data_IF_120026284608
#
_entry.id   IF_120026284608
#
_cell.length_a   1.000
_cell.length_b   1.000
_cell.length_c   1.000
_cell.angle_alpha   90.00
_cell.angle_beta   90.00
_cell.angle_gamma   90.00
#
_symmetry.space_group_name_H-M   'P 1'
#
loop_
_entity.id
_entity.type
_entity.pdbx_description
1 polymer ?
#
# COMPACT_ATOMS: atom_id res chain seq x y z
N UNK A 1 20.20 36.24 9.23
CA UNK A 1 20.14 34.61 8.70
C UNK A 1 19.05 34.46 8.55
N UNK A 2 17.86 33.89 7.73
CA UNK A 2 16.78 33.86 7.82
C UNK A 2 16.54 31.88 7.71
N UNK A 3 16.56 31.54 9.10
CA UNK A 3 16.59 29.68 8.78
C UNK A 3 15.13 29.57 8.56
N UNK A 4 15.48 28.99 7.30
CA UNK A 4 13.54 27.99 7.29
C UNK A 4 13.90 26.98 8.12
N UNK A 5 12.59 27.11 8.85
CA UNK A 5 11.82 25.83 9.72
C UNK A 5 11.25 24.55 8.60
N UNK A 6 11.80 23.46 9.23
CA UNK A 6 10.85 22.44 8.52
C UNK A 6 9.80 22.00 8.46
N UNK A 7 8.63 22.65 9.05
CA UNK A 7 7.45 22.79 8.70
C UNK A 7 6.99 23.59 7.61
N UNK A 8 7.74 24.92 7.56
CA UNK A 8 7.48 25.84 6.44
C UNK A 8 8.09 25.25 5.46
N UNK A 9 9.23 24.28 4.81
CA UNK A 9 9.63 23.24 3.88
C UNK A 9 8.42 22.75 3.27
N UNK A 10 8.13 21.70 4.45
CA UNK A 10 6.59 21.00 4.12
C UNK A 10 5.96 21.76 3.56
N UNK A 11 5.61 22.88 4.22
CA UNK A 11 4.33 23.22 3.40
C UNK A 11 4.75 23.70 1.81
N UNK A 12 5.79 24.46 1.69
CA UNK A 12 6.53 24.81 0.07
C UNK A 12 6.43 22.97 -0.65
N UNK A 13 6.57 22.18 0.23
CA UNK A 13 6.64 20.67 -0.77
C UNK A 13 5.43 20.39 -0.67
N UNK A 14 4.36 20.67 -0.15
CA UNK A 14 3.20 19.87 0.13
C UNK A 14 2.36 20.99 -1.31
N UNK A 15 2.62 22.07 -1.51
CA UNK A 15 1.96 22.64 -2.60
C UNK A 15 2.53 22.34 -3.96
N UNK A 16 4.02 21.76 -3.94
CA UNK A 16 4.59 21.29 -5.56
C UNK A 16 3.82 19.86 -5.57
N UNK A 17 3.90 19.28 -4.48
CA UNK A 17 3.00 17.68 -4.62
C UNK A 17 1.79 17.78 -5.47
N UNK A 18 1.02 18.93 -4.86
CA UNK A 18 -0.44 19.06 -5.43
C UNK A 18 -0.52 19.40 -6.84
N UNK A 19 0.28 20.25 -7.38
CA UNK A 19 0.16 20.53 -8.54
C UNK A 19 0.15 19.55 -9.72
N UNK A 20 -0.02 19.92 -10.59
CA UNK A 20 -0.31 18.84 -12.19
C UNK A 20 0.66 18.50 -12.67
N UNK A 21 2.33 18.87 -12.68
CA UNK A 21 3.21 18.48 -12.83
C UNK A 21 4.28 18.73 -11.83
N UNK A 22 3.88 17.88 -10.69
CA UNK A 22 5.24 17.83 -9.46
C UNK A 22 6.64 17.86 -9.69
N UNK A 23 6.39 16.69 -10.69
CA UNK A 23 8.23 16.48 -11.33
C UNK A 23 9.18 17.56 -11.54
N UNK A 24 8.72 18.84 -12.00
CA UNK A 24 8.95 20.27 -12.33
C UNK A 24 9.82 20.55 -10.94
N UNK A 25 9.11 20.82 -10.08
CA UNK A 25 9.71 21.01 -8.59
C UNK A 25 10.67 20.42 -8.30
N UNK A 26 10.34 19.32 -8.04
CA UNK A 26 11.68 18.19 -7.55
C UNK A 26 12.59 18.09 -8.44
N UNK A 27 12.60 18.49 -9.70
CA UNK A 27 14.17 18.32 -10.93
C UNK A 27 14.46 20.17 -10.40
N UNK A 28 13.68 21.08 -10.01
CA UNK A 28 14.27 22.70 -10.07
C UNK A 28 15.17 22.07 -7.99
N UNK A 29 14.39 21.41 -7.48
CA UNK A 29 15.23 21.47 -5.98
C UNK A 29 16.29 20.62 -6.11
N UNK A 30 16.44 19.37 -6.96
CA UNK A 30 17.73 18.70 -7.36
C UNK A 30 18.75 19.48 -7.88
N UNK A 31 18.36 19.83 -8.94
CA UNK A 31 19.36 20.94 -9.97
C UNK A 31 20.17 22.21 -9.02
N UNK A 32 19.05 22.71 -8.08
CA UNK A 32 19.95 24.15 -7.14
C UNK A 32 20.20 23.23 -6.27
N UNK A 33 20.60 21.47 -5.57
CA UNK A 33 21.00 21.48 -4.54
C UNK A 33 20.65 21.16 -3.35
N UNK A 34 18.70 21.96 -3.13
CA UNK A 34 18.36 21.91 -2.28
C UNK A 34 17.81 20.63 -1.81
N UNK A 35 17.41 19.60 -2.29
CA UNK A 35 16.95 18.41 -2.20
C UNK A 35 17.90 17.53 -1.64
N UNK A 36 19.51 17.51 -1.65
CA UNK A 36 20.13 16.94 -0.48
C UNK A 36 20.18 17.41 1.06
N UNK A 37 19.53 19.20 1.25
CA UNK A 37 19.36 19.32 2.69
C UNK A 37 17.91 18.80 3.26
N UNK A 38 17.12 18.85 2.30
CA UNK A 38 15.58 18.54 2.38
C UNK A 38 15.47 17.00 2.61
N UNK A 39 15.64 16.59 1.55
CA UNK A 39 15.40 14.85 1.38
C UNK A 39 16.40 14.43 0.52
N UNK A 40 17.61 13.75 1.33
CA UNK A 40 18.80 13.27 0.65
C UNK A 40 18.59 11.68 0.16
N UNK A 41 17.55 11.24 1.00
CA UNK A 41 16.98 9.95 1.00
C UNK A 41 16.62 9.64 -0.67
N UNK A 42 15.66 10.67 -1.42
CA UNK A 42 15.45 10.92 -2.58
C UNK A 42 16.96 10.56 -3.57
N UNK A 43 17.71 11.68 -3.17
CA UNK A 43 19.24 11.33 -3.68
C UNK A 43 19.87 10.06 -3.99
N UNK A 44 19.37 9.64 -3.21
CA UNK A 44 20.07 8.08 -3.24
C UNK A 44 19.50 7.08 -4.34
N UNK A 45 18.49 7.58 -4.64
CA UNK A 45 17.76 6.94 -6.17
C UNK A 45 18.33 7.11 -7.45
N UNK A 46 19.01 8.52 -7.54
CA UNK A 46 19.90 8.50 -8.68
C UNK A 46 20.98 7.20 -9.06
N UNK A 47 21.73 7.71 -10.25
CA UNK A 47 22.41 6.80 -10.79
C UNK A 47 22.04 5.33 -11.25
N UNK A 48 22.88 4.90 -12.18
CA UNK A 48 22.87 3.48 -12.70
C UNK A 48 23.86 2.85 -12.45
N UNK A 49 24.08 1.55 -11.93
CA UNK A 49 25.06 0.76 -11.90
C UNK A 49 24.46 -0.42 -12.94
N UNK A 50 26.08 -0.45 -13.79
CA UNK A 50 26.41 -1.51 -14.70
C UNK A 50 27.29 -2.91 -14.08
N UNK A 51 26.81 -3.51 -14.50
CA UNK A 51 27.41 -4.89 -14.28
C UNK A 51 26.94 -6.11 -15.46
N UNK A 52 28.26 -6.37 -16.21
CA UNK A 52 28.86 -7.37 -17.55
C UNK A 52 27.68 -6.79 -18.43
N UNK A 53 27.45 -5.16 -18.58
CA UNK A 53 26.55 -4.68 -19.23
C UNK A 53 24.92 -4.84 -19.66
N UNK A 54 24.78 -5.06 -18.10
CA UNK A 54 23.62 -5.09 -17.60
C UNK A 54 23.25 -3.60 -16.61
N UNK A 55 22.68 -3.33 -16.53
CA UNK A 55 22.34 -1.83 -16.05
C UNK A 55 20.81 -1.75 -15.64
N UNK A 56 20.71 -1.11 -14.38
CA UNK A 56 18.74 -1.09 -14.07
C UNK A 56 18.45 0.02 -14.10
N UNK A 57 17.08 0.15 -14.25
CA UNK A 57 16.46 1.56 -14.57
C UNK A 57 16.86 2.52 -13.83
N UNK A 58 17.09 3.80 -14.08
CA UNK A 58 17.27 5.57 -12.85
C UNK A 58 16.25 5.45 -12.10
N UNK A 59 16.45 5.18 -10.35
CA UNK A 59 15.16 5.53 -9.80
C UNK A 59 14.91 6.66 -9.89
N UNK A 60 15.39 7.50 -9.56
CA UNK A 60 14.93 8.90 -9.45
C UNK A 60 14.32 9.42 -10.10
N UNK A 61 14.41 9.16 -11.76
CA UNK A 61 13.53 9.54 -12.80
C UNK A 61 12.34 8.81 -12.95
N UNK A 62 12.29 7.77 -12.30
CA UNK A 62 11.37 6.64 -12.65
C UNK A 62 10.52 7.15 -11.44
N UNK A 63 10.72 7.81 -10.30
CA UNK A 63 9.81 7.98 -9.23
C UNK A 63 9.12 9.18 -9.21
N UNK A 64 9.86 10.10 -10.59
CA UNK A 64 9.67 11.06 -10.64
C UNK A 64 8.16 10.93 -11.54
N UNK A 65 8.30 10.71 -12.73
CA UNK A 65 7.69 10.10 -14.02
C UNK A 65 6.39 9.56 -13.36
N UNK A 66 6.19 8.31 -12.38
CA UNK A 66 5.20 8.19 -11.66
C UNK A 66 4.65 8.75 -11.11
N UNK A 67 5.13 9.90 -9.99
CA UNK A 67 4.32 10.85 -9.07
C UNK A 67 3.54 11.82 -10.09
N UNK A 68 4.42 12.20 -11.56
CA UNK A 68 4.14 12.79 -12.67
C UNK A 68 2.50 11.87 -13.09
N UNK A 69 2.70 10.96 -13.14
CA UNK A 69 1.51 9.98 -13.65
C UNK A 69 0.35 9.39 -12.89
N UNK A 70 0.27 9.86 -11.46
CA UNK A 70 -0.51 9.84 -10.15
C UNK A 70 -1.31 10.95 -10.47
N UNK A 71 -0.43 12.19 -10.48
CA UNK A 71 -1.20 13.55 -10.83
C UNK A 71 -2.14 13.44 -12.10
N UNK A 72 -1.61 13.17 -13.14
CA UNK A 72 -2.35 13.25 -14.44
C UNK A 72 -3.84 12.16 -14.22
N UNK A 73 -3.48 11.47 -13.95
CA UNK A 73 -4.71 10.07 -13.72
C UNK A 73 -5.77 10.30 -12.29
N UNK A 74 -5.02 11.07 -11.40
CA UNK A 74 -5.77 11.19 -10.41
C UNK A 74 -6.75 12.67 -10.58
N UNK A 75 -6.24 13.64 -11.10
CA UNK A 75 -6.76 14.77 -12.25
C UNK A 75 -8.47 14.23 -12.85
N UNK A 76 -7.86 13.40 -14.04
CA UNK A 76 -8.70 12.92 -15.27
C UNK A 76 -9.70 12.68 -14.42
N UNK A 77 -9.27 11.47 -12.97
CA UNK A 77 -10.45 10.46 -12.64
C UNK A 77 -11.31 11.45 -11.40
N UNK A 78 -10.91 12.48 -10.54
CA UNK A 78 -11.53 13.76 -10.17
C UNK A 78 -12.62 14.22 -11.26
N UNK A 79 -12.08 14.47 -12.60
CA UNK A 79 -12.90 15.19 -13.40
C UNK A 79 -14.07 14.52 -14.10
N UNK A 80 -13.88 12.94 -13.79
CA UNK A 80 -14.69 12.45 -14.50
C UNK A 80 -15.98 11.75 -13.42
N UNK A 81 -15.18 12.60 -11.83
CA UNK A 81 -16.13 12.02 -11.07
C UNK A 81 -16.29 10.33 -10.48
N UNK A 82 -15.31 9.70 -10.57
CA UNK A 82 -14.98 8.40 -10.55
C UNK A 82 -14.74 7.92 -9.40
N UNK A 83 -13.49 8.91 -9.28
CA UNK A 83 -12.62 8.66 -7.55
C UNK A 83 -13.91 8.98 -6.32
N UNK A 84 -13.62 8.45 -5.67
CA UNK A 84 -14.35 8.30 -4.10
C UNK A 84 -13.30 8.12 -2.73
N UNK A 85 -13.78 9.23 -2.04
CA UNK A 85 -13.29 8.91 -0.44
C UNK A 85 -14.45 8.32 0.67
N UNK A 86 -13.48 7.59 1.31
CA UNK A 86 -14.67 7.22 2.34
C UNK A 86 -14.84 8.09 3.66
N UNK A 87 -15.63 8.58 4.44
CA UNK A 87 -15.55 9.41 5.27
C UNK A 87 -16.55 8.64 6.55
N UNK A 88 -16.52 8.74 7.56
CA UNK A 88 -17.34 8.41 8.41
C UNK A 88 -18.49 9.77 9.27
N UNK A 89 -19.38 9.80 9.01
CA UNK A 89 -20.40 10.36 8.94
C UNK A 89 -21.95 10.17 10.26
N UNK A 90 -21.77 11.04 11.30
CA UNK A 90 -22.80 10.08 12.16
C UNK A 90 -22.54 9.02 12.70
N UNK A 91 -21.65 8.21 12.53
CA UNK A 91 -21.03 6.41 12.79
C UNK A 91 -21.18 5.55 11.14
N UNK A 92 -21.55 6.08 10.58
CA UNK A 92 -21.88 5.41 9.14
C UNK A 92 -20.63 5.75 8.00
N UNK A 93 -20.33 4.96 7.11
CA UNK A 93 -19.46 5.45 6.39
C UNK A 93 -19.77 5.75 5.24
N UNK A 94 -19.31 6.77 4.53
CA UNK A 94 -20.14 7.34 3.39
C UNK A 94 -19.08 7.77 2.16
N UNK A 95 -19.63 7.12 1.10
CA UNK A 95 -18.76 7.31 0.27
C UNK A 95 -19.08 9.05 -0.47
N UNK A 96 -17.63 9.79 -0.73
CA UNK A 96 -17.97 11.10 -1.85
C UNK A 96 -17.38 11.11 -2.51
N UNK A 97 -17.61 11.91 -3.66
CA UNK A 97 -16.78 12.27 -4.85
C UNK A 97 -15.53 12.88 -4.64
N UNK A 98 -14.45 12.59 -4.63
CA UNK A 98 -13.54 13.22 -4.34
C UNK A 98 -13.19 14.69 -5.20
N UNK A 99 -12.86 15.76 -4.95
CA UNK A 99 -12.52 16.88 -5.98
C UNK A 99 -11.79 17.66 -5.97
N UNK A 100 -10.64 17.44 -4.82
CA UNK A 100 -9.21 18.00 -4.80
C UNK A 100 -8.36 16.75 -4.64
N UNK A 101 -7.18 16.88 -5.06
CA UNK A 101 -5.86 15.96 -5.25
C UNK A 101 -5.90 15.59 -3.71
N UNK A 102 -5.57 14.53 -3.24
CA UNK A 102 -4.79 13.24 -2.84
C UNK A 102 -3.53 14.14 -2.00
N UNK A 103 -3.28 14.76 -1.28
CA UNK A 103 -1.31 15.12 -1.16
C UNK A 103 -1.06 13.91 -0.61
N UNK A 104 -1.36 13.02 0.25
CA UNK A 104 -0.83 11.80 0.90
C UNK A 104 -0.84 10.79 -0.37
N UNK A 105 -1.24 10.33 -1.54
CA UNK A 105 -1.34 9.75 -2.49
C UNK A 105 -0.06 10.09 -3.55
N UNK A 106 -0.18 11.42 -3.49
CA UNK A 106 0.92 12.02 -3.77
C UNK A 106 2.42 11.79 -3.10
N UNK A 107 2.56 12.07 -2.31
CA UNK A 107 3.31 11.38 -1.24
C UNK A 107 3.74 10.17 -1.11
N UNK A 108 2.97 8.68 -1.04
CA UNK A 108 3.18 7.28 -1.39
C UNK A 108 3.85 7.44 -2.95
N UNK A 109 3.51 8.03 -3.51
CA UNK A 109 4.24 8.03 -5.00
C UNK A 109 5.67 8.51 -5.24
N UNK A 110 5.45 9.37 -4.42
CA UNK A 110 7.09 9.97 -4.56
C UNK A 110 8.04 8.67 -3.63
N UNK A 111 7.37 8.12 -2.58
CA UNK A 111 8.38 7.52 -1.76
C UNK A 111 8.14 5.66 -1.88
N UNK A 112 7.40 5.81 -2.95
CA UNK A 112 6.77 4.24 -3.04
C UNK A 112 8.33 3.35 -3.47
N UNK A 113 9.05 3.99 -3.92
CA UNK A 113 10.93 3.12 -4.41
C UNK A 113 11.29 3.67 -3.39
N UNK A 114 11.51 4.33 -2.09
CA UNK A 114 12.77 5.15 -1.55
C UNK A 114 13.37 4.11 -0.61
N UNK A 115 12.77 2.64 -1.30
CA UNK A 115 14.15 1.56 -0.07
C UNK A 115 15.03 1.16 -0.93
N UNK A 116 14.36 1.06 -2.52
CA UNK A 116 15.20 0.34 -3.42
C UNK A 116 16.70 0.59 -3.75
N UNK A 117 17.67 1.77 -3.35
CA UNK A 117 18.76 1.42 -3.25
C UNK A 117 19.42 0.72 -2.04
N UNK A 118 18.73 0.15 -0.36
CA UNK A 118 18.53 -0.17 0.50
C UNK A 118 18.85 -1.90 0.37
N UNK A 119 17.99 -1.72 -0.87
CA UNK A 119 17.97 -3.94 -1.38
C UNK A 119 18.03 -4.06 -2.37
N UNK A 120 18.91 -3.00 -3.13
CA UNK A 120 19.75 -3.38 -4.63
C UNK A 120 20.80 -4.40 -4.28
N UNK A 121 20.63 -5.73 -5.36
CA UNK A 121 21.78 -6.59 -5.37
C UNK A 121 21.58 -6.95 -6.90
N UNK A 122 22.91 -7.09 -7.20
CA UNK A 122 23.31 -7.89 -8.37
C UNK A 122 23.00 -10.04 -8.53
N UNK A 123 22.64 -9.96 -9.19
CA UNK A 123 22.53 -11.56 -9.18
C UNK A 123 22.82 -12.05 -10.35
N UNK A 124 23.70 -12.47 -10.60
CA UNK A 124 24.34 -13.32 -12.09
C UNK A 124 23.12 -13.81 -13.51
N UNK A 125 22.13 -14.37 -12.39
CA UNK A 125 21.20 -15.35 -13.42
C UNK A 125 20.37 -13.90 -13.86
N UNK A 126 19.77 -13.37 -13.65
CA UNK A 126 18.44 -12.46 -13.65
C UNK A 126 19.02 -10.94 -14.06
N UNK A 127 19.92 -10.31 -13.10
CA UNK A 127 20.57 -9.08 -13.21
C UNK A 127 20.27 -8.51 -11.89
N UNK A 128 20.30 -7.33 -12.17
CA UNK A 128 19.68 -6.08 -10.65
C UNK A 128 18.14 -6.54 -10.07
N UNK A 129 18.44 -6.35 -9.03
CA UNK A 129 17.31 -7.02 -8.16
C UNK A 129 17.07 -6.02 -7.07
N UNK A 130 15.78 -5.75 -6.76
CA UNK A 130 15.10 -5.25 -5.30
C UNK A 130 14.27 -5.60 -4.29
N UNK A 131 14.27 -6.84 -4.31
CA UNK A 131 13.01 -7.70 -3.22
C UNK A 131 13.29 -7.08 -2.04
N UNK A 132 12.00 -7.05 -1.44
CA UNK A 132 11.65 -6.42 -0.44
C UNK A 132 11.37 -5.20 -0.24
N UNK A 133 11.79 -3.66 -1.12
CA UNK A 133 11.60 -2.83 -1.25
C UNK A 133 10.51 -2.16 -0.60
N UNK A 134 9.56 -3.03 -1.03
CA UNK A 134 8.35 -2.37 -0.80
C UNK A 134 8.07 -2.09 1.28
N UNK A 135 7.98 -3.28 1.55
CA UNK A 135 8.35 -3.54 3.35
C UNK A 135 9.28 -2.70 3.76
N UNK A 136 10.53 -2.62 3.14
CA UNK A 136 11.62 -2.04 3.65
C UNK A 136 11.13 -0.31 3.66
N UNK A 137 10.33 0.43 2.60
CA UNK A 137 10.08 1.81 2.30
C UNK A 137 9.03 1.83 3.61
N UNK A 138 8.29 0.96 3.48
CA UNK A 138 7.02 1.08 4.52
C UNK A 138 7.48 1.43 6.23
N UNK A 139 8.47 0.52 6.43
CA UNK A 139 9.10 0.91 7.51
C UNK A 139 10.15 2.05 7.63
N UNK A 140 10.63 2.58 6.61
CA UNK A 140 11.14 3.65 6.60
C UNK A 140 10.20 4.68 6.78
N UNK A 141 8.44 5.13 6.68
CA UNK A 141 7.88 6.05 6.24
C UNK A 141 8.15 6.66 7.84
N UNK A 142 7.52 5.81 8.71
CA UNK A 142 7.80 6.83 10.46
C UNK A 142 8.87 7.68 10.70
N UNK A 143 10.20 6.98 10.72
CA UNK A 143 11.26 7.63 10.33
C UNK A 143 11.57 9.67 9.63
N UNK A 144 11.03 9.11 8.37
CA UNK A 144 11.67 9.71 7.69
C UNK A 144 9.98 11.58 8.13
N UNK A 145 9.20 10.75 7.87
CA UNK A 145 7.47 11.54 8.40
C UNK A 145 8.25 12.51 9.98
N UNK A 146 8.78 11.82 10.94
CA UNK A 146 9.44 12.73 11.93
C UNK A 146 10.55 13.27 11.62
N UNK A 147 11.44 12.97 10.72
CA UNK A 147 12.47 13.87 10.31
C UNK A 147 11.95 15.00 9.62
N UNK A 148 10.90 15.03 8.66
CA UNK A 148 10.48 16.02 8.14
C UNK A 148 9.27 16.92 8.68
N UNK A 149 9.21 16.27 10.40
CA UNK A 149 8.12 17.20 11.51
C UNK A 149 6.67 17.21 10.53
N UNK A 150 6.28 16.10 9.68
CA UNK A 150 5.13 15.83 9.26
C UNK A 150 4.55 14.88 10.15
N UNK A 151 2.64 14.88 10.04
CA UNK A 151 1.87 14.32 10.99
C UNK A 151 2.22 12.57 11.25
N UNK A 152 2.32 12.36 12.13
CA UNK A 152 2.43 10.85 12.38
C UNK A 152 0.91 10.20 12.66
N UNK A 153 0.16 10.59 12.15
CA UNK A 153 -1.30 9.52 12.30
C UNK A 153 -1.55 8.86 10.95
N UNK A 154 -3.09 8.97 11.17
CA UNK A 154 -3.51 8.07 10.21
C UNK A 154 -3.03 8.53 8.71
N UNK A 155 -2.58 9.41 8.52
CA UNK A 155 -2.12 9.94 7.31
C UNK A 155 -0.45 9.48 6.72
N UNK A 156 0.07 9.00 7.87
CA UNK A 156 1.48 8.74 7.96
C UNK A 156 1.28 6.73 7.87
N UNK A 157 0.07 6.58 7.92
CA UNK A 157 -0.40 5.14 8.05
C UNK A 157 -0.96 5.06 6.77
N UNK A 158 -1.49 5.82 6.11
CA UNK A 158 -2.17 5.74 4.54
C UNK A 158 -0.70 5.60 3.87
N UNK A 159 0.14 6.51 3.84
CA UNK A 159 1.46 6.69 3.02
C UNK A 159 2.30 5.16 3.29
N UNK A 160 2.04 4.79 4.52
CA UNK A 160 2.84 3.75 5.10
C UNK A 160 2.45 1.98 3.89
N UNK A 161 0.67 2.61 4.43
CA UNK A 161 0.21 1.15 3.64
C UNK A 161 0.40 1.23 1.97
N UNK A 162 0.11 2.42 1.20
CA UNK A 162 -0.04 2.33 -0.02
C UNK A 162 1.77 1.79 -0.73
N UNK A 163 2.75 2.23 0.05
CA UNK A 163 4.68 2.23 0.23
C UNK A 163 4.34 0.36 0.06
N UNK A 164 4.12 -0.07 1.22
CA UNK A 164 4.19 -1.46 2.01
C UNK A 164 3.41 -2.34 0.33
N UNK A 165 2.22 -1.93 -0.16
CA UNK A 165 1.64 -2.60 -0.88
C UNK A 165 1.38 -2.31 -2.25
N UNK A 166 2.40 -1.48 -2.41
CA UNK A 166 2.04 -1.04 -4.33
C UNK A 166 2.59 -2.04 -5.42
N UNK A 167 3.09 -2.94 -5.12
CA UNK A 167 3.48 -3.75 -5.95
C UNK A 167 3.02 -5.49 -5.88
N UNK A 168 1.62 -5.24 -4.98
CA UNK A 168 0.86 -6.94 -4.97
C UNK A 168 -0.57 -6.67 -6.21
N UNK A 169 -1.14 -5.54 -6.40
CA UNK A 169 -1.65 -5.49 -7.86
C UNK A 169 -0.70 -5.93 -9.06
N UNK A 170 0.28 -5.72 -9.32
CA UNK A 170 0.85 -5.68 -10.12
C UNK A 170 1.29 -7.44 -10.39
N UNK A 171 1.38 -8.30 -8.87
CA UNK A 171 2.04 -9.58 -8.76
C UNK A 171 0.82 -10.07 -9.21
N UNK A 172 -0.55 -9.81 -8.75
CA UNK A 172 -1.86 -10.21 -9.47
C UNK A 172 -2.08 -10.19 -10.91
N UNK A 173 -1.28 -9.82 -12.01
CA UNK A 173 -1.35 -9.31 -13.47
C UNK A 173 -0.56 -9.84 -13.71
N UNK A 174 0.57 -10.75 -12.81
CA UNK A 174 1.34 -11.60 -13.98
C UNK A 174 1.31 -12.93 -13.41
N UNK A 175 0.25 -13.64 -12.25
CA UNK A 175 -0.15 -14.75 -11.86
C UNK A 175 -1.50 -15.37 -12.38
N UNK A 176 -2.01 -16.41 -12.16
CA UNK A 176 -3.14 -16.85 -11.99
C UNK A 176 -4.16 -16.02 -11.12
N UNK A 177 -4.76 -15.26 -11.08
CA UNK A 177 -5.70 -14.16 -10.39
C UNK A 177 -6.94 -15.24 -9.33
N UNK A 178 -6.31 -15.26 -8.16
CA UNK A 178 -7.23 -16.24 -7.41
C UNK A 178 -8.39 -15.11 -6.67
N UNK A 179 -9.11 -15.90 -6.13
CA UNK A 179 -10.05 -15.23 -5.12
C UNK A 179 -9.96 -15.05 -3.96
N UNK A 180 -8.79 -15.73 -3.58
CA UNK A 180 -8.12 -15.76 -2.36
C UNK A 180 -7.17 -14.44 -2.08
N UNK A 181 -6.17 -14.46 -3.69
CA UNK A 181 -5.01 -13.38 -3.59
C UNK A 181 -5.90 -11.87 -3.76
N UNK A 182 -7.77 -11.95 -4.18
CA UNK A 182 -8.01 -10.55 -4.53
C UNK A 182 -8.54 -10.20 -3.30
N UNK A 183 -9.26 -11.25 -2.18
CA UNK A 183 -9.80 -10.98 -1.22
C UNK A 183 -9.19 -10.51 -0.25
N UNK A 184 -7.28 -10.72 -0.03
CA UNK A 184 -6.30 -10.49 1.06
C UNK A 184 -6.11 -9.22 0.42
N UNK A 185 -6.03 -8.45 -1.07
CA UNK A 185 -5.83 -7.28 -1.77
C UNK A 185 -7.06 -6.25 -0.66
N UNK A 186 -7.63 -6.82 -1.26
CA UNK A 186 -9.17 -5.68 -0.68
C UNK A 186 -9.27 -5.59 0.87
N UNK A 187 -9.01 -6.56 1.59
CA UNK A 187 -9.10 -6.71 3.07
C UNK A 187 -7.81 -5.64 3.65
N UNK A 188 -6.44 -5.76 2.50
CA UNK A 188 -4.79 -4.82 3.43
C UNK A 188 -4.97 -3.74 2.85
N UNK A 189 -6.21 -3.46 1.95
CA UNK A 189 -5.74 -2.16 1.44
C UNK A 189 -7.21 -1.58 1.85
N UNK A 190 -8.20 -2.54 1.97
CA UNK A 190 -9.38 -1.39 2.91
C UNK A 190 -10.02 -0.26 1.53
N UNK A 191 -10.41 0.72 2.23
CA UNK A 191 -10.82 2.03 1.69
C UNK A 191 -10.22 2.65 0.58
N UNK A 192 -8.67 2.25 0.86
CA UNK A 192 -7.53 2.86 -0.16
C UNK A 192 -7.32 2.12 -1.21
N UNK A 193 -8.32 0.98 -1.60
CA UNK A 193 -7.89 0.15 -2.18
C UNK A 193 -8.03 0.99 -4.33
N UNK A 194 -8.95 2.30 -4.16
CA UNK A 194 -8.53 2.44 -5.32
C UNK A 194 -7.67 4.04 -5.64
N UNK A 195 -7.09 4.43 -4.68
CA UNK A 195 -4.92 4.84 -4.64
C UNK A 195 -4.68 3.97 -4.87
N UNK A 196 -4.12 3.05 -4.49
CA UNK A 196 -3.54 1.95 -4.47
C UNK A 196 -3.75 1.33 -5.54
N UNK A 197 -4.47 1.23 -6.68
CA UNK A 197 -4.71 0.77 -7.89
C UNK A 197 -4.20 1.98 -9.28
N UNK A 198 -4.54 3.01 -8.49
CA UNK A 198 -3.72 4.10 -8.99
C UNK A 198 -2.36 4.33 -9.07
N UNK A 199 -1.66 4.29 -7.87
CA UNK A 199 -0.36 4.04 -8.07
C UNK A 199 0.12 2.99 -8.50
N UNK A 200 -0.14 2.01 -8.98
CA UNK A 200 0.34 1.07 -9.35
C UNK A 200 -0.05 1.17 -10.65
N UNK A 201 -0.67 1.27 -11.15
CA UNK A 201 -1.27 1.57 -12.55
C UNK A 201 0.08 2.41 -13.40
N UNK A 202 0.24 3.69 -12.40
CA UNK A 202 1.46 4.88 -12.41
C UNK A 202 2.42 4.28 -12.82
N UNK A 203 2.62 3.21 -11.68
CA UNK A 203 3.97 2.56 -12.07
C UNK A 203 4.79 2.15 -13.12
N UNK A 204 3.55 1.33 -13.84
CA UNK A 204 3.63 0.71 -14.77
C UNK A 204 4.16 1.78 -16.40
N UNK A 205 5.84 1.88 -16.18
CA UNK A 205 6.69 2.71 -17.32
C UNK A 205 7.56 1.99 -17.78
N UNK A 206 7.03 1.03 -18.54
CA UNK A 206 8.23 0.52 -19.49
C UNK A 206 7.73 0.89 -21.26
N UNK A 207 8.89 1.39 -21.66
CA UNK A 207 9.52 1.77 -22.81
C UNK A 207 9.00 0.79 -23.79
N UNK A 208 8.64 -0.44 -23.63
CA UNK A 208 8.06 -1.57 -24.56
C UNK A 208 5.77 -1.24 -24.51
N UNK A 209 5.81 -0.85 -25.87
CA UNK A 209 4.26 -0.48 -25.86
C UNK A 209 3.56 -2.04 -25.72
N UNK A 210 3.84 -2.99 -26.03
CA UNK A 210 3.43 -4.23 -26.21
C UNK A 210 3.09 -4.69 -24.88
N UNK A 211 4.52 -4.60 -23.75
CA UNK A 211 4.14 -4.77 -22.62
C UNK A 211 3.37 -3.96 -21.65
N UNK A 212 3.60 -2.94 -21.47
CA UNK A 212 2.55 -1.68 -21.12
C UNK A 212 0.75 -2.29 -21.59
N UNK A 213 0.39 -2.54 -22.77
CA UNK A 213 -1.05 -2.59 -23.34
C UNK A 213 -1.34 -4.03 -22.38
N UNK A 214 -0.56 -5.03 -22.43
CA UNK A 214 -0.72 -6.60 -21.75
C UNK A 214 -0.87 -6.26 -20.38
N UNK A 215 -0.19 -4.94 -19.67
CA UNK A 215 -0.08 -5.19 -18.09
C UNK A 215 -1.51 -4.30 -17.70
N UNK A 216 -1.95 -3.18 -18.78
CA UNK A 216 -2.99 -2.57 -18.44
C UNK A 216 -4.23 -3.06 -18.73
N UNK A 217 -4.25 -4.28 -19.81
CA UNK A 217 -5.12 -5.09 -19.60
C UNK A 217 -5.40 -6.30 -18.65
N UNK A 218 -4.77 -6.59 -18.22
CA UNK A 218 -4.44 -7.50 -17.01
C UNK A 218 -4.77 -7.01 -16.02
N UNK A 219 -4.37 -5.27 -15.63
CA UNK A 219 -5.06 -4.64 -14.14
C UNK A 219 -6.13 -4.79 -14.65
N UNK A 220 -6.95 -4.58 -15.19
CA UNK A 220 -9.02 -4.36 -15.84
C UNK A 220 -9.26 -6.00 -15.39
N UNK A 221 -8.56 -7.29 -15.67
CA UNK A 221 -9.20 -8.31 -15.44
C UNK A 221 -9.04 -8.34 -13.67
N UNK A 222 -8.05 -8.02 -12.99
CA UNK A 222 -7.88 -7.56 -11.32
C UNK A 222 -9.23 -6.64 -11.07
N UNK A 223 -9.41 -5.50 -11.65
CA UNK A 223 -10.81 -4.61 -11.69
C UNK A 223 -11.83 -5.11 -11.67
N UNK A 224 -12.00 -6.07 -12.12
CA UNK A 224 -13.38 -7.25 -12.79
C UNK A 224 -13.55 -7.58 -11.71
N UNK A 225 -12.42 -8.61 -11.24
CA UNK A 225 -12.17 -9.59 -10.66
C UNK A 225 -12.45 -9.28 -8.84
N UNK A 226 -12.00 -8.03 -8.56
CA UNK A 226 -12.38 -6.96 -7.40
C UNK A 226 -13.64 -6.77 -7.15
N UNK A 227 -14.33 -6.67 -8.66
CA UNK A 227 -15.61 -6.52 -8.28
C UNK A 227 -16.73 -7.70 -8.43
N UNK A 228 -16.58 -8.70 -8.63
CA UNK A 228 -16.96 -10.62 -8.87
C UNK A 228 -16.89 -10.32 -7.04
N UNK A 229 -15.31 -10.59 -6.59
CA UNK A 229 -15.14 -10.96 -5.30
C UNK A 229 -16.20 -10.14 -4.42
N UNK A 230 -16.32 -8.51 -4.15
CA UNK A 230 -16.88 -7.82 -3.40
C UNK A 230 -18.62 -7.71 -3.61
N UNK A 231 -18.73 -8.17 -4.55
CA UNK A 231 -20.51 -8.60 -4.58
C UNK A 231 -21.19 -9.73 -3.62
N UNK A 232 -20.22 -10.71 -3.09
CA UNK A 232 -19.82 -11.78 -2.84
C UNK A 232 -20.11 -11.12 -1.05
N UNK A 233 -18.79 -10.86 -0.75
CA UNK A 233 -19.24 -9.96 0.70
C UNK A 233 -18.19 -8.83 0.68
N UNK A 234 -18.20 -8.04 1.12
CA UNK A 234 -17.86 -6.55 2.00
C UNK A 234 -15.91 -6.68 2.65
N UNK A 235 -15.35 -7.56 1.93
CA UNK A 235 -13.72 -7.40 2.45
C UNK A 235 -12.85 -5.97 2.74
N UNK A 236 -13.26 -5.46 2.01
CA UNK A 236 -12.94 -3.65 2.48
C UNK A 236 -12.99 -3.49 3.59
N UNK A 237 -14.47 -3.60 4.68
CA UNK A 237 -15.24 -3.35 5.80
C UNK A 237 -14.94 -4.36 6.76
N UNK A 238 -14.61 -5.80 6.10
CA UNK A 238 -14.79 -6.97 6.88
C UNK A 238 -13.79 -6.49 8.44
N UNK A 239 -14.71 -7.53 8.96
CA UNK A 239 -14.08 -7.62 10.90
C UNK A 239 -14.28 -9.30 10.44
N UNK A 240 -13.38 -9.61 11.53
CA UNK A 240 -12.97 -10.55 11.79
C UNK A 240 -14.20 -11.48 12.78
N UNK A 241 -14.83 -12.00 12.52
CA UNK A 241 -16.10 -12.81 13.54
C UNK A 241 -16.01 -12.71 14.58
N UNK A 242 -14.47 -13.87 15.13
CA UNK A 242 -14.24 -13.81 16.34
C UNK A 242 -13.35 -12.47 16.84
N UNK A 243 -13.90 -11.77 18.15
CA UNK A 243 -13.10 -10.75 18.65
C UNK A 243 -12.06 -11.29 20.08
N UNK A 244 -11.36 -10.56 20.76
CA UNK A 244 -10.57 -10.61 21.65
C UNK A 244 -11.00 -11.69 22.20
N UNK A 245 -11.88 -10.65 23.16
CA UNK A 245 -13.04 -10.79 24.32
C UNK A 245 -13.35 -12.23 24.20
N UNK A 246 -13.83 -12.71 23.14
CA UNK A 246 -14.92 -14.00 23.01
C UNK A 246 -13.81 -14.93 23.27
N UNK A 247 -12.40 -15.02 22.07
CA UNK A 247 -11.50 -16.04 22.28
C UNK A 247 -11.03 -15.95 23.86
N UNK A 248 -11.25 -14.69 24.83
CA UNK A 248 -10.93 -14.84 26.30
C UNK A 248 -11.99 -16.02 27.04
N UNK A 249 -13.01 -15.15 27.07
CA UNK A 249 -13.95 -15.84 27.08
C UNK A 249 -14.90 -17.54 27.42
N UNK A 250 -14.46 -17.71 25.98
CA UNK A 250 -14.71 -19.19 25.53
C UNK A 250 -13.03 -20.16 26.41
N UNK A 251 -12.52 -19.64 26.44
CA UNK A 251 -11.14 -20.66 26.58
C UNK A 251 -10.52 -20.29 28.31
N UNK A 252 -11.28 -19.36 29.04
CA UNK A 252 -10.96 -19.05 30.04
C UNK A 252 -9.26 -18.11 30.08
N UNK A 253 -9.00 -17.64 29.32
CA UNK A 253 -7.62 -16.94 29.30
C UNK A 253 -7.18 -16.23 29.09
N UNK A 254 -6.52 -15.26 30.05
CA UNK A 254 -5.45 -13.84 30.05
C UNK A 254 -5.44 -13.35 28.66
N UNK A 255 -4.92 -11.84 28.47
CA UNK A 255 -4.79 -11.45 27.01
C UNK A 255 -3.30 -12.26 26.97
N UNK A 256 -3.06 -12.56 25.90
CA UNK A 256 -1.86 -13.74 25.15
C UNK A 256 -1.51 -13.81 23.79
N UNK A 257 -0.77 -14.04 23.64
CA UNK A 257 -0.26 -14.35 22.05
C UNK A 257 -0.83 -15.42 21.31
N UNK A 258 -1.61 -16.18 21.92
CA UNK A 258 -2.35 -17.08 21.53
C UNK A 258 -3.96 -16.71 21.16
N UNK A 259 -4.18 -15.68 21.62
CA UNK A 259 -5.56 -14.86 20.98
C UNK A 259 -5.31 -14.25 19.73
N UNK A 260 -4.08 -13.63 19.51
CA UNK A 260 -3.56 -13.36 17.84
C UNK A 260 -3.55 -14.25 17.37
N UNK A 261 -3.07 -15.69 17.59
CA UNK A 261 -2.79 -16.21 16.43
C UNK A 261 -4.02 -16.99 16.64
N UNK A 262 -5.26 -17.64 16.90
CA UNK A 262 -6.34 -17.63 16.83
C UNK A 262 -7.07 -16.91 16.03
N UNK A 263 -7.12 -15.66 16.65
CA UNK A 263 -7.69 -14.68 15.55
C UNK A 263 -7.54 -14.34 13.93
N UNK A 264 -5.55 -14.91 13.89
CA UNK A 264 -5.26 -14.72 12.97
C UNK A 264 -5.46 -15.91 11.43
N UNK A 265 -5.20 -16.92 12.66
CA UNK A 265 -5.71 -18.59 11.47
C UNK A 265 -7.15 -18.23 11.04
N UNK A 266 -7.94 -17.79 11.92
CA UNK A 266 -9.43 -17.86 11.34
C UNK A 266 -9.80 -16.63 10.46
N UNK A 267 -8.59 -15.55 10.77
CA UNK A 267 -8.98 -14.78 9.07
C UNK A 267 -8.18 -15.29 8.27
N UNK A 268 -7.16 -15.51 8.24
CA UNK A 268 -6.89 -16.87 7.13
C UNK A 268 -7.26 -17.59 6.22
N UNK A 269 -7.97 -18.11 7.11
CA UNK A 269 -9.18 -19.62 6.75
C UNK A 269 -10.30 -18.78 5.65
N UNK A 270 -10.65 -17.61 6.31
CA UNK A 270 -11.38 -16.88 5.56
C UNK A 270 -11.10 -16.29 4.43
N UNK A 271 -10.11 -16.00 4.16
CA UNK A 271 -9.64 -14.66 3.03
C UNK A 271 -9.18 -15.79 2.14
N UNK A 272 -8.81 -17.14 2.10
CA UNK A 272 -8.01 -18.19 1.43
C UNK A 272 -9.88 -18.52 0.80
N UNK A 273 -10.72 -18.48 1.73
CA UNK A 273 -12.24 -19.28 1.48
C UNK A 273 -12.17 -21.21 1.81
N UNK A 274 -11.35 -21.51 3.11
CA UNK A 274 -11.21 -22.29 3.69
C UNK A 274 -12.81 -22.42 4.07
N UNK A 275 -12.94 -21.50 5.20
CA UNK A 275 -14.18 -21.69 5.88
C UNK A 275 -15.22 -20.50 5.63
N UNK A 276 -16.48 -20.41 5.24
CA UNK A 276 -17.76 -19.68 5.29
C UNK A 276 -17.02 -18.10 6.11
N UNK A 277 -17.50 -17.05 5.80
CA UNK A 277 -17.61 -15.71 6.53
C UNK A 277 -18.78 -15.68 7.19
N UNK A 278 -19.03 -16.63 8.53
CA UNK A 278 -19.75 -16.48 9.46
C UNK A 278 -19.05 -16.99 10.84
N UNK A 279 -20.37 -16.45 11.54
CA UNK A 279 -19.76 -16.92 13.13
C UNK A 279 -19.63 -18.14 13.82
N UNK A 280 -20.40 -18.95 12.74
CA UNK A 280 -20.72 -20.56 13.33
C UNK A 280 -19.15 -21.44 12.41
N UNK A 281 -18.99 -20.75 11.42
CA UNK A 281 -17.88 -21.72 11.11
C UNK A 281 -16.48 -21.20 11.67
N UNK A 282 -16.24 -20.09 11.71
CA UNK A 282 -14.93 -19.12 12.64
C UNK A 282 -14.81 -19.20 13.95
N UNK A 283 -15.91 -19.78 14.82
CA UNK A 283 -15.86 -20.30 16.07
C UNK A 283 -15.45 -21.61 15.87
N UNK A 284 -16.28 -22.61 14.46
CA UNK A 284 -15.91 -23.81 15.03
C UNK A 284 -14.10 -24.10 14.56
N UNK A 285 -13.77 -23.17 13.40
CA UNK A 285 -12.62 -23.75 13.71
C UNK A 285 -11.68 -23.18 14.21
N UNK A 286 -11.51 -21.50 14.98
CA UNK A 286 -11.28 -21.62 16.15
C UNK A 286 -10.60 -22.45 17.09
N UNK A 287 -11.83 -23.36 17.58
CA UNK A 287 -12.01 -24.45 18.20
C UNK A 287 -10.93 -25.38 18.25
N UNK A 288 -11.39 -25.83 16.27
CA UNK A 288 -10.17 -26.88 16.04
C UNK A 288 -8.65 -26.30 15.95
N UNK A 289 -8.27 -24.91 15.91
CA UNK A 289 -7.48 -24.89 15.85
C UNK A 289 -6.13 -24.33 17.07
N UNK A 290 -7.46 -24.11 18.64
CA UNK A 290 -7.11 -23.76 20.15
C UNK A 290 -6.60 -25.57 20.02
N UNK A 291 -7.47 -26.47 19.68
CA UNK A 291 -7.36 -28.18 20.55
C UNK A 291 -6.15 -28.12 19.71
N UNK A 292 -5.29 -28.41 18.46
CA UNK A 292 -3.86 -28.02 18.44
C UNK A 292 -2.51 -27.44 19.00
N UNK A 293 -3.77 -26.68 19.73
CA UNK A 293 -2.47 -26.10 20.68
C UNK A 293 -2.22 -26.41 21.85
N UNK A 294 -3.30 -27.74 22.56
CA UNK A 294 -3.76 -28.45 23.71
C UNK A 294 -4.73 -27.45 24.32
N UNK A 295 -5.25 -25.83 23.54
CA UNK A 295 -6.32 -25.64 24.23
C UNK A 295 -7.89 -25.68 24.06
N UNK A 296 -8.44 -26.18 25.36
CA UNK A 296 -9.57 -26.38 25.14
C UNK A 296 -10.70 -25.53 25.80
N UNK A 297 -11.93 -25.64 25.65
CA UNK A 297 -13.16 -24.52 26.09
C UNK A 297 -12.99 -25.00 27.44
N UNK A 298 -13.28 -23.71 28.39
CA UNK A 298 -13.78 -23.85 29.87
C UNK A 298 -15.01 -24.62 29.72
N UNK A 299 -15.43 -25.23 31.09
CA UNK A 299 -16.43 -25.90 31.28
C UNK A 299 -17.28 -24.51 31.42
N UNK A 300 -18.61 -24.84 30.94
CA UNK A 300 -19.71 -24.04 32.08
C UNK A 300 -20.18 -24.39 32.68
N UNK A 301 -19.31 -23.87 34.03
CA UNK A 301 -20.07 -24.30 35.40
C UNK A 301 -21.56 -23.74 35.52
#
# INVERSE_FOLDING_TARGET
MVILTKERIIEELNKILVTPKPSMGFRLLDETGLLEYIMPQLLKLKGVESVDGRGHKENFSHTLEVLDNVAEAEMAAIAEGTLKDYVFEDGVEVAKVRTEPNLWLRWAALLHDIAKPDTKRYDPAIGWTFHGHEFRGAKMIPKLFQSLKMPLNEKMKYVQKLVGLHLRPIALVTDEVTDSAVRRLLFDAGNDIEDLMLLCNADITSKNPKKVARLRSNFDLVRQKMTEVQKKDDYRNWKNPICGEYVMEVFNISPSNVIGQLKDAVKNAILDGEIENSFEAADAYMREKAAEIGLFPAEKK
#
